data_IF_299764046260
#
_entry.id   IF_299764046260
#
_cell.length_a   1.000
_cell.length_b   1.000
_cell.length_c   1.000
_cell.angle_alpha   90.00
_cell.angle_beta   90.00
_cell.angle_gamma   90.00
#
_symmetry.space_group_name_H-M   'P 1'
#
loop_
_entity.id
_entity.type
_entity.pdbx_description
1 polymer ?
#
# COMPACT_ATOMS: atom_id res chain seq x y z
N UNK A 1 -12.81 -11.90 -17.93
CA UNK A 1 -11.41 -12.08 -17.08
C UNK A 1 -12.10 -12.25 -15.74
N UNK A 2 -12.19 -13.39 -14.44
CA UNK A 2 -12.37 -13.28 -13.56
C UNK A 2 -11.96 -12.47 -12.24
N UNK A 3 -12.24 -11.45 -12.06
CA UNK A 3 -11.78 -10.47 -10.74
C UNK A 3 -11.70 -11.52 -9.73
N UNK A 4 -10.41 -11.49 -9.10
CA UNK A 4 -10.06 -12.08 -7.98
C UNK A 4 -10.79 -11.18 -6.64
N UNK A 5 -11.84 -11.87 -6.10
CA UNK A 5 -12.63 -11.10 -4.62
C UNK A 5 -11.87 -11.40 -3.33
N UNK A 6 -11.30 -10.52 -2.61
CA UNK A 6 -11.23 -10.89 -1.31
C UNK A 6 -12.18 -10.14 -0.28
N UNK A 7 -12.11 -11.04 1.01
CA UNK A 7 -13.27 -10.71 2.27
C UNK A 7 -12.33 -9.02 2.84
N UNK A 8 -13.53 -8.81 3.58
CA UNK A 8 -13.02 -7.81 4.55
C UNK A 8 -12.30 -7.93 5.19
N UNK A 9 -12.20 -9.53 5.92
CA UNK A 9 -10.79 -9.87 7.04
C UNK A 9 -9.52 -9.79 6.26
N UNK A 10 -9.44 -10.18 4.89
CA UNK A 10 -7.61 -10.08 4.55
C UNK A 10 -7.71 -9.00 3.86
N UNK A 11 -8.69 -7.91 3.37
CA UNK A 11 -8.35 -6.29 3.22
C UNK A 11 -7.66 -6.09 4.63
N UNK A 12 -8.39 -6.11 6.17
CA UNK A 12 -7.97 -5.84 7.18
C UNK A 12 -7.25 -6.25 7.83
N UNK A 13 -6.73 -7.26 7.18
CA UNK A 13 -5.44 -8.17 7.87
C UNK A 13 -4.79 -7.55 7.10
N UNK A 14 -4.50 -7.55 5.78
CA UNK A 14 -3.14 -6.47 4.97
C UNK A 14 -3.11 -4.94 5.55
N UNK A 15 -4.06 -3.97 5.96
CA UNK A 15 -4.15 -2.77 6.08
C UNK A 15 -3.38 -3.01 7.59
N UNK A 16 -3.58 -3.68 8.43
CA UNK A 16 -2.98 -4.04 9.87
C UNK A 16 -1.61 -4.25 9.67
N UNK A 17 -1.35 -5.10 8.80
CA UNK A 17 0.30 -5.31 8.66
C UNK A 17 0.71 -4.59 7.94
N UNK A 18 0.15 -3.48 6.88
CA UNK A 18 0.86 -2.36 6.52
C UNK A 18 0.76 -1.31 7.90
N UNK A 19 0.25 -1.17 8.47
CA UNK A 19 0.10 -0.13 10.16
C UNK A 19 1.70 -1.25 10.66
N UNK A 20 1.24 -1.73 11.04
CA UNK A 20 2.10 -2.59 11.67
C UNK A 20 3.95 -2.53 11.11
N UNK A 21 3.79 -3.21 9.88
CA UNK A 21 4.87 -3.72 9.53
C UNK A 21 6.05 -2.04 8.68
N UNK A 22 4.89 -1.16 8.27
CA UNK A 22 5.38 -0.16 7.59
C UNK A 22 4.83 0.90 8.81
N UNK A 23 4.61 1.29 9.80
CA UNK A 23 4.25 2.22 10.75
C UNK A 23 3.77 3.02 10.24
N UNK A 24 2.70 2.79 9.27
CA UNK A 24 1.81 3.50 8.06
C UNK A 24 0.58 4.09 9.37
N UNK A 25 0.34 5.22 8.98
CA UNK A 25 -1.41 5.89 9.59
C UNK A 25 -2.66 4.68 8.86
N UNK A 26 -3.26 4.98 9.41
CA UNK A 26 -4.46 3.96 8.98
C UNK A 26 -5.12 4.28 7.80
N UNK A 27 -5.00 5.83 7.54
CA UNK A 27 -5.70 5.77 6.21
C UNK A 27 -4.45 5.85 5.07
N UNK A 28 -3.54 5.74 5.31
CA UNK A 28 -2.44 5.49 4.46
C UNK A 28 -2.56 4.35 3.42
N UNK A 29 -2.36 3.61 4.95
CA UNK A 29 -2.37 1.69 4.82
C UNK A 29 -3.83 1.10 4.24
N UNK A 30 -4.83 1.66 3.96
CA UNK A 30 -5.86 1.35 3.30
C UNK A 30 -5.67 1.58 1.97
N UNK A 31 -5.18 3.03 1.65
CA UNK A 31 -5.22 3.62 0.52
C UNK A 31 -3.93 2.63 -0.11
N UNK A 32 -2.44 2.14 0.32
CA UNK A 32 -1.73 0.92 -0.18
C UNK A 32 -2.31 0.19 -0.91
N UNK A 33 -2.73 -0.86 0.31
CA UNK A 33 -3.73 -1.82 0.10
C UNK A 33 -4.75 -1.89 -0.79
N UNK A 34 -5.19 -0.98 -1.42
CA UNK A 34 -6.33 -0.46 -2.22
C UNK A 34 -5.53 -0.89 -3.35
N UNK A 35 -4.53 0.29 -3.73
CA UNK A 35 -3.45 -0.07 -4.84
C UNK A 35 -2.65 -1.41 -5.14
N UNK A 36 -2.19 -2.12 -3.86
CA UNK A 36 -2.10 -3.02 -4.04
C UNK A 36 -2.97 -4.24 -4.11
N UNK A 37 -4.18 -4.53 -4.30
CA UNK A 37 -5.22 -5.24 -4.59
C UNK A 37 -5.03 -5.43 -6.33
N UNK A 38 -5.51 -4.01 -6.23
CA UNK A 38 -6.14 -3.48 -7.59
C UNK A 38 -4.98 -3.35 -8.19
N UNK A 39 -4.47 -3.93 -8.35
CA UNK A 39 -2.39 -4.47 -9.23
C UNK A 39 -2.58 -5.27 -9.36
N UNK A 40 -3.15 -6.44 -8.58
CA UNK A 40 -3.34 -7.69 -8.58
C UNK A 40 -4.12 -8.46 -9.52
N UNK A 41 -5.38 -7.44 -9.90
CA UNK A 41 -6.77 -7.81 -10.59
C UNK A 41 -7.74 -8.33 -9.54
N UNK A 42 -7.91 -7.99 -8.35
CA UNK A 42 -8.60 -7.53 -7.00
C UNK A 42 -9.63 -7.04 -6.96
N UNK A 43 -10.96 -7.35 -7.27
CA UNK A 43 -12.07 -6.65 -7.34
C UNK A 43 -12.12 -6.46 -5.59
N UNK A 44 -12.01 -4.92 -5.55
CA UNK A 44 -12.58 -4.46 -3.85
C UNK A 44 -13.93 -3.88 -3.91
N UNK A 45 -14.90 -3.83 -5.11
CA UNK A 45 -16.20 -3.33 -4.75
C UNK A 45 -17.04 -3.86 -4.03
N UNK A 46 -16.70 -4.46 -3.32
CA UNK A 46 -17.10 -5.73 -2.13
C UNK A 46 -16.58 -5.02 -0.55
N UNK A 47 -15.58 -4.00 -0.75
CA UNK A 47 -14.91 -3.82 0.51
C UNK A 47 -15.07 -2.56 0.77
N UNK A 48 -15.86 -2.35 1.95
CA UNK A 48 -15.68 -0.90 2.93
C UNK A 48 -14.21 -0.62 2.91
N UNK A 49 -13.89 0.37 2.62
CA UNK A 49 -12.71 1.22 2.26
C UNK A 49 -12.55 2.48 3.12
N UNK A 50 -13.51 2.54 4.52
CA UNK A 50 -13.67 4.01 5.12
C UNK A 50 -13.67 3.55 6.51
N UNK A 51 -12.84 3.98 6.94
CA UNK A 51 -12.91 4.54 8.75
C UNK A 51 -13.95 5.58 8.50
N UNK A 52 -14.81 5.38 9.60
CA UNK A 52 -15.70 6.51 10.05
C UNK A 52 -14.76 7.73 10.48
N UNK A 53 -15.19 8.56 9.68
CA UNK A 53 -14.26 9.77 9.86
C UNK A 53 -14.55 10.51 11.01
N UNK A 54 -13.48 10.43 12.00
CA UNK A 54 -13.72 11.72 13.06
C UNK A 54 -12.58 12.68 12.35
N UNK A 55 -13.37 14.00 11.58
CA UNK A 55 -12.47 14.97 11.40
C UNK A 55 -11.44 15.44 12.46
N UNK A 56 -10.25 15.74 11.82
CA UNK A 56 -9.21 16.30 11.97
C UNK A 56 -8.48 16.40 10.74
N UNK A 57 -9.20 17.62 10.05
CA UNK A 57 -8.77 18.89 9.38
C UNK A 57 -7.21 19.51 9.73
N UNK A 58 -6.39 19.02 9.13
CA UNK A 58 -5.10 19.72 9.16
C UNK A 58 -3.22 19.14 8.72
N UNK A 59 -3.19 20.17 8.19
CA UNK A 59 -1.62 19.79 7.96
C UNK A 59 -1.12 18.65 6.60
N UNK A 60 -1.19 19.14 5.26
CA UNK A 60 -0.08 18.79 4.01
C UNK A 60 0.86 17.56 4.47
N UNK A 61 0.69 16.41 3.54
CA UNK A 61 1.61 16.78 1.85
C UNK A 61 2.16 15.51 2.16
N UNK A 62 2.44 15.33 0.73
CA UNK A 62 2.57 13.36 0.59
C UNK A 62 4.03 13.05 0.29
N UNK A 63 4.34 11.84 1.39
CA UNK A 63 5.95 11.52 1.38
C UNK A 63 5.61 9.59 1.62
N UNK A 64 5.22 8.92 0.57
CA UNK A 64 6.02 7.53 0.39
C UNK A 64 7.14 8.12 -0.33
N UNK A 65 7.99 8.09 0.08
CA UNK A 65 9.61 7.89 -0.85
C UNK A 65 9.55 6.45 -1.48
N UNK A 66 9.63 6.90 -2.75
CA UNK A 66 9.74 5.64 -3.65
C UNK A 66 10.84 4.43 -3.53
N UNK A 67 10.48 3.62 -3.30
CA UNK A 67 11.41 2.16 -3.89
C UNK A 67 12.75 3.02 -4.59
N UNK A 68 13.53 2.94 -3.64
CA UNK A 68 14.91 3.21 -4.24
C UNK A 68 15.95 2.19 -3.22
N UNK A 69 15.53 0.82 -4.25
CA UNK A 69 16.97 -0.01 -4.33
C UNK A 69 17.62 0.05 -5.52
N UNK A 70 18.31 1.10 -5.83
CA UNK A 70 19.43 0.84 -6.54
C UNK A 70 19.69 0.42 -7.74
N UNK A 71 18.95 1.33 -8.92
CA UNK A 71 19.60 1.18 -10.08
C UNK A 71 21.37 1.98 -9.64
N UNK A 72 22.43 1.44 -9.48
CA UNK A 72 23.68 2.02 -9.96
C UNK A 72 24.67 0.81 -9.20
N UNK A 73 25.20 -0.30 -9.92
CA UNK A 73 26.41 -0.48 -10.18
C UNK A 73 27.03 -0.22 -11.02
N UNK A 74 27.37 0.71 -12.27
CA UNK A 74 28.64 0.87 -13.26
C UNK A 74 29.33 1.32 -12.64
N UNK A 75 30.28 0.33 -12.07
CA UNK A 75 31.72 0.29 -11.72
C UNK A 75 32.56 -1.10 -11.72
N UNK A 76 33.20 -1.21 -13.23
CA UNK A 76 34.33 -2.05 -13.82
C UNK A 76 34.79 -3.01 -12.73
N UNK A 77 34.52 -4.09 -12.29
CA UNK A 77 34.72 -5.42 -11.85
C UNK A 77 34.58 -6.17 -12.49
N UNK A 78 34.76 -6.36 -13.44
CA UNK A 78 35.56 -7.60 -14.74
C UNK A 78 36.24 -7.16 -15.09
N UNK A 79 37.35 -7.21 -14.95
CA UNK A 79 39.19 -7.16 -15.18
C UNK A 79 39.93 -7.80 -14.18
N UNK A 80 40.23 -8.85 -13.94
CA UNK A 80 41.29 -9.42 -13.67
C UNK A 80 41.34 -10.92 -12.85
#
# INVERSE_FOLDING_TARGET
MASKRITQETFDAAVRENIEEFEMGAEEAIREAVEQFESQGVDLSNIVKTVPKVSLDGLQEPTHDVLQVGAMVSQSRWNN
#
